data_IF_694784872302
#
_entry.id   IF_694784872302
#
_cell.length_a   1.000
_cell.length_b   1.000
_cell.length_c   1.000
_cell.angle_alpha   90.00
_cell.angle_beta   90.00
_cell.angle_gamma   90.00
#
_symmetry.space_group_name_H-M   'P 1'
#
loop_
_entity.id
_entity.type
_entity.pdbx_description
1 polymer ?
#
# COMPACT_ATOMS: atom_id res chain seq x y z
N UNK A 1 6.56 -24.83 47.26
CA UNK A 1 7.63 -24.85 45.53
C UNK A 1 7.71 -24.48 44.53
N UNK A 2 9.21 -24.59 43.79
CA UNK A 2 8.84 -23.60 42.68
C UNK A 2 9.06 -24.38 41.24
N UNK A 3 8.96 -24.28 40.58
CA UNK A 3 8.75 -24.65 38.76
C UNK A 3 9.50 -23.55 38.36
N UNK A 4 10.60 -23.93 37.56
CA UNK A 4 11.50 -23.70 36.97
C UNK A 4 11.06 -23.85 35.79
N UNK A 5 10.97 -23.77 34.77
CA UNK A 5 10.59 -23.55 33.22
C UNK A 5 12.13 -23.76 32.33
N UNK A 6 12.40 -24.53 31.61
CA UNK A 6 14.00 -24.68 30.89
C UNK A 6 13.14 -24.42 29.45
N UNK A 7 13.30 -23.39 28.27
CA UNK A 7 13.05 -23.40 26.95
C UNK A 7 14.39 -23.60 26.52
N UNK A 8 14.16 -24.58 25.50
CA UNK A 8 15.60 -25.79 24.76
C UNK A 8 15.51 -24.83 23.46
N UNK A 9 16.03 -24.04 23.35
CA UNK A 9 16.11 -23.08 21.69
C UNK A 9 16.97 -23.49 21.18
N UNK A 10 16.39 -25.05 20.02
CA UNK A 10 17.69 -25.53 18.86
C UNK A 10 16.53 -25.43 17.61
N UNK A 11 16.43 -24.37 16.68
CA UNK A 11 16.20 -24.60 15.59
C UNK A 11 17.18 -24.89 14.52
N UNK A 12 17.42 -26.26 14.10
CA UNK A 12 18.53 -26.75 13.40
C UNK A 12 17.44 -26.43 12.17
N UNK A 13 18.20 -25.58 11.05
CA UNK A 13 17.84 -25.26 9.73
C UNK A 13 18.55 -26.00 8.76
N UNK A 14 18.18 -27.43 8.80
CA UNK A 14 18.73 -28.30 7.39
C UNK A 14 17.84 -27.50 6.48
N UNK A 15 18.58 -27.37 5.68
CA UNK A 15 18.36 -26.99 4.08
C UNK A 15 18.87 -28.05 2.88
N UNK A 16 17.86 -28.87 2.70
CA UNK A 16 17.73 -29.93 1.62
C UNK A 16 17.32 -29.47 0.24
N UNK A 17 18.46 -29.25 -0.37
CA UNK A 17 17.94 -28.49 -2.00
C UNK A 17 18.26 -29.96 -2.37
N UNK A 18 17.08 -30.46 -3.26
CA UNK A 18 17.34 -32.01 -3.98
C UNK A 18 18.35 -31.44 -4.68
N UNK A 19 19.04 -32.24 -5.82
CA UNK A 19 19.22 -33.14 -7.16
C UNK A 19 19.43 -32.01 -8.28
N UNK A 20 19.89 -32.01 -8.86
CA UNK A 20 20.03 -32.50 -10.43
C UNK A 20 20.81 -31.11 -11.51
N UNK A 21 22.06 -31.25 -11.44
CA UNK A 21 22.84 -31.57 -13.01
C UNK A 21 24.30 -31.58 -13.03
N UNK A 22 24.99 -32.69 -13.44
CA UNK A 22 25.65 -33.03 -13.87
C UNK A 22 27.35 -32.54 -13.92
N UNK A 23 28.22 -32.92 -13.32
CA UNK A 23 29.90 -33.21 -13.69
C UNK A 23 30.08 -32.14 -14.46
N UNK A 24 31.58 -31.29 -14.73
CA UNK A 24 32.55 -31.54 -15.67
C UNK A 24 33.76 -31.44 -14.74
N UNK A 25 34.73 -32.03 -14.57
CA UNK A 25 35.89 -31.94 -13.66
C UNK A 25 37.02 -30.97 -14.51
N UNK A 26 37.63 -30.17 -14.02
CA UNK A 26 39.38 -29.64 -14.01
C UNK A 26 39.77 -29.24 -13.12
N UNK A 27 41.22 -30.14 -13.22
CA UNK A 27 42.25 -30.29 -12.66
C UNK A 27 42.88 -28.85 -11.74
N UNK A 28 43.28 -29.32 -10.87
CA UNK A 28 43.68 -28.80 -9.79
C UNK A 28 46.02 -28.79 -10.00
N UNK A 29 46.08 -27.88 -10.20
CA UNK A 29 47.75 -27.85 -10.75
C UNK A 29 48.40 -26.44 -10.10
N UNK A 30 48.98 -26.52 -8.63
CA UNK A 30 49.43 -25.10 -8.25
C UNK A 30 51.12 -24.79 -8.62
N UNK A 31 51.26 -23.62 -9.32
CA UNK A 31 52.65 -22.85 -9.88
C UNK A 31 52.37 -21.07 -9.56
N UNK A 32 53.29 -21.06 -9.17
CA UNK A 32 53.91 -19.50 -8.62
C UNK A 32 54.35 -18.79 -9.49
N UNK A 33 53.86 -17.48 -9.67
CA UNK A 33 54.85 -16.12 -10.11
C UNK A 33 54.12 -14.90 -10.78
N UNK A 34 54.25 -13.55 -10.53
CA UNK A 34 54.50 -12.59 -10.25
C UNK A 34 53.91 -11.25 -11.58
N UNK A 35 53.72 -10.55 -10.99
CA UNK A 35 53.42 -8.98 -11.80
C UNK A 35 51.85 -8.64 -12.87
N UNK A 36 51.28 -8.15 -12.05
CA UNK A 36 50.41 -6.58 -12.74
C UNK A 36 49.19 -6.38 -12.75
N UNK A 37 49.29 -5.81 -11.98
CA UNK A 37 47.38 -4.62 -11.83
C UNK A 37 45.96 -5.48 -12.20
N UNK A 38 45.36 -6.02 -10.96
CA UNK A 38 44.10 -6.36 -11.35
C UNK A 38 43.22 -5.10 -10.36
N UNK A 39 42.19 -4.80 -11.47
CA UNK A 39 40.90 -4.61 -11.37
C UNK A 39 40.39 -4.68 -9.62
N UNK A 40 39.74 -3.85 -9.38
CA UNK A 40 39.05 -4.45 -7.86
C UNK A 40 38.16 -5.28 -8.55
N UNK A 41 38.73 -6.55 -7.52
CA UNK A 41 37.24 -7.39 -7.70
C UNK A 41 35.83 -7.07 -8.03
N UNK A 42 34.56 -6.88 -8.40
CA UNK A 42 33.01 -6.46 -8.20
C UNK A 42 32.88 -7.57 -6.68
N UNK A 43 32.53 -7.00 -6.17
CA UNK A 43 32.07 -7.31 -4.75
C UNK A 43 30.34 -7.19 -5.38
N UNK A 44 30.08 -8.78 -5.67
CA UNK A 44 28.07 -8.80 -5.61
C UNK A 44 27.53 -7.62 -4.83
N UNK A 45 27.14 -6.53 -5.20
CA UNK A 45 26.50 -5.68 -4.48
C UNK A 45 25.56 -6.59 -4.47
N UNK A 46 24.92 -5.88 -2.66
CA UNK A 46 23.70 -6.36 -2.14
C UNK A 46 22.48 -6.00 -2.78
N UNK A 47 21.63 -6.95 -3.56
CA UNK A 47 20.54 -6.55 -4.22
C UNK A 47 20.03 -5.38 -4.16
N UNK A 48 19.82 -4.53 -4.64
CA UNK A 48 19.39 -2.67 -4.71
C UNK A 48 17.75 -3.51 -4.28
N UNK A 49 17.46 -2.90 -2.98
CA UNK A 49 15.81 -2.96 -2.78
C UNK A 49 15.96 -1.91 -3.72
N UNK A 50 15.33 -1.74 -4.64
CA UNK A 50 14.59 -0.74 -5.27
C UNK A 50 13.38 -0.68 -4.98
N UNK A 51 13.36 0.22 -3.19
CA UNK A 51 11.90 0.46 -2.93
C UNK A 51 10.86 1.18 -3.91
N UNK A 52 10.44 0.46 -4.29
CA UNK A 52 9.36 1.31 -5.57
C UNK A 52 8.41 2.17 -4.46
N UNK A 53 8.51 3.67 -4.81
CA UNK A 53 7.95 4.56 -4.04
C UNK A 53 6.07 4.10 -3.79
N UNK A 54 5.70 2.98 -4.33
CA UNK A 54 4.23 2.25 -4.30
C UNK A 54 4.23 1.20 -3.40
N UNK A 55 3.88 0.38 -2.51
CA UNK A 55 3.81 -0.51 -1.32
C UNK A 55 3.01 -1.83 -2.20
N UNK A 56 2.66 -1.60 -3.11
CA UNK A 56 1.62 -2.55 -3.82
C UNK A 56 2.14 -2.82 -4.74
N UNK A 57 2.16 -4.18 -5.85
CA UNK A 57 1.34 -4.54 -7.04
C UNK A 57 0.10 -4.83 -7.05
N UNK A 58 -0.39 -3.23 -7.03
CA UNK A 58 -2.04 -3.34 -7.16
C UNK A 58 -1.95 -3.80 -8.68
N UNK A 59 -2.98 -4.59 -8.33
CA UNK A 59 -3.64 -4.88 -10.08
C UNK A 59 -4.79 -4.31 -10.24
N UNK A 60 -4.31 -3.55 -11.44
CA UNK A 60 -5.27 -2.58 -12.30
C UNK A 60 -6.64 -2.84 -12.83
N UNK A 61 -6.94 -4.10 -12.63
CA UNK A 61 -7.55 -4.82 -12.94
C UNK A 61 -8.95 -4.95 -11.84
N UNK A 62 -8.19 -5.33 -10.73
CA UNK A 62 -9.27 -5.36 -9.48
C UNK A 62 -9.49 -3.89 -9.08
N UNK A 63 -8.71 -3.17 -8.97
CA UNK A 63 -9.04 -1.45 -8.73
C UNK A 63 -9.99 -0.92 -9.43
N UNK A 64 -9.98 -1.00 -10.60
CA UNK A 64 -10.99 -0.90 -11.81
C UNK A 64 -12.36 -1.15 -11.62
N UNK A 65 -12.29 -2.62 -10.91
CA UNK A 65 -13.79 -3.30 -10.49
C UNK A 65 -14.10 -2.81 -9.39
N UNK A 66 -13.17 -2.42 -8.38
CA UNK A 66 -13.76 -1.38 -7.13
C UNK A 66 -14.44 -0.47 -7.73
N UNK A 67 -13.64 0.48 -8.36
CA UNK A 67 -14.10 1.63 -9.06
C UNK A 67 -15.54 1.86 -9.52
N UNK A 68 -15.57 1.26 -10.03
CA UNK A 68 -17.04 0.61 -11.29
C UNK A 68 -18.32 0.38 -10.08
N UNK A 69 -17.66 -0.56 -9.13
CA UNK A 69 -18.69 -0.56 -8.03
C UNK A 69 -18.72 0.31 -7.06
N UNK A 70 -18.02 1.15 -6.47
CA UNK A 70 -18.28 2.63 -5.95
C UNK A 70 -18.99 3.48 -6.63
N UNK A 71 -19.14 3.61 -8.13
CA UNK A 71 -19.63 4.48 -8.85
C UNK A 71 -21.03 3.63 -9.02
N UNK A 72 -21.37 2.64 -9.25
CA UNK A 72 -22.95 1.36 -8.79
C UNK A 72 -23.34 2.59 -7.82
N UNK A 73 -22.75 1.96 -6.63
CA UNK A 73 -23.04 2.19 -5.83
C UNK A 73 -23.71 3.86 -4.99
N UNK A 74 -22.68 4.47 -5.40
CA UNK A 74 -22.76 5.93 -5.59
C UNK A 74 -23.90 6.71 -6.05
N UNK A 75 -24.34 6.10 -7.43
CA UNK A 75 -25.47 6.53 -8.52
C UNK A 75 -26.62 5.92 -7.61
N UNK A 76 -26.79 4.84 -7.18
CA UNK A 76 -28.10 4.39 -6.46
C UNK A 76 -28.09 4.80 -5.24
N UNK A 77 -27.55 5.03 -4.33
CA UNK A 77 -27.52 5.89 -2.86
C UNK A 77 -28.09 7.57 -3.53
N UNK A 78 -27.76 8.21 -4.34
CA UNK A 78 -27.59 9.52 -5.13
C UNK A 78 -29.24 9.43 -5.78
N UNK A 79 -29.82 8.53 -6.53
CA UNK A 79 -30.82 8.59 -6.99
C UNK A 79 -31.84 8.38 -5.66
N UNK A 80 -31.47 7.10 -4.98
CA UNK A 80 -32.69 7.07 -3.48
C UNK A 80 -32.44 8.46 -2.81
N UNK A 81 -32.35 9.32 -2.77
CA UNK A 81 -32.12 10.09 -1.90
C UNK A 81 -32.12 11.55 -2.65
N UNK A 82 -32.69 11.62 -3.81
CA UNK A 82 -33.32 12.30 -4.82
C UNK A 82 -34.67 12.26 -4.58
N UNK A 83 -35.25 12.87 -3.24
CA UNK A 83 -36.26 12.35 -3.17
C UNK A 83 -37.24 13.22 -4.08
N UNK A 84 -36.96 14.63 -3.98
CA UNK A 84 -37.33 16.42 -4.80
C UNK A 84 -37.84 15.60 -6.09
N UNK A 85 -37.35 14.21 -6.92
CA UNK A 85 -36.99 14.10 -8.12
C UNK A 85 -36.67 15.66 -8.98
N UNK A 86 -35.62 15.99 -8.43
CA UNK A 86 -34.43 17.23 -9.05
C UNK A 86 -33.61 15.92 -10.47
N UNK A 87 -33.42 16.86 -11.05
CA UNK A 87 -32.79 16.21 -12.46
C UNK A 87 -31.63 16.54 -11.81
N UNK A 88 -30.61 15.23 -11.77
CA UNK A 88 -29.56 15.28 -11.46
C UNK A 88 -28.40 15.15 -12.63
N UNK A 89 -27.42 15.78 -12.40
CA UNK A 89 -26.95 16.45 -13.51
C UNK A 89 -25.26 15.19 -13.83
N UNK A 90 -24.53 15.22 -14.70
CA UNK A 90 -22.99 14.37 -14.69
C UNK A 90 -22.11 14.90 -13.41
N UNK A 91 -22.25 16.39 -13.37
CA UNK A 91 -21.66 16.73 -12.33
C UNK A 91 -21.78 15.73 -10.73
N UNK A 92 -23.17 16.11 -10.40
CA UNK A 92 -23.46 15.35 -9.52
C UNK A 92 -23.26 13.66 -9.31
N UNK A 93 -23.44 12.90 -9.89
CA UNK A 93 -22.56 11.70 -9.84
C UNK A 93 -21.67 11.76 -9.58
N UNK A 94 -20.39 12.62 -10.47
CA UNK A 94 -18.87 12.57 -10.14
C UNK A 94 -18.72 12.79 -8.82
N UNK A 95 -19.18 14.02 -8.39
CA UNK A 95 -19.61 14.34 -6.66
C UNK A 95 -19.83 13.09 -6.32
N UNK A 96 -20.61 12.29 -6.36
CA UNK A 96 -20.97 11.11 -4.97
C UNK A 96 -20.24 10.48 -5.23
N UNK A 97 -19.41 9.96 -6.65
CA UNK A 97 -18.26 8.79 -6.84
C UNK A 97 -16.86 9.41 -5.57
N UNK A 98 -16.81 10.42 -5.93
CA UNK A 98 -15.30 10.76 -4.96
C UNK A 98 -15.76 10.96 -3.73
N UNK A 99 -16.80 11.01 -3.20
CA UNK A 99 -17.32 11.78 -2.08
C UNK A 99 -17.40 10.00 -1.42
N UNK A 100 -18.11 8.86 -2.27
CA UNK A 100 -17.80 7.82 -1.84
C UNK A 100 -16.69 6.77 -2.00
N UNK A 101 -15.96 7.41 -3.03
CA UNK A 101 -14.03 6.54 -2.66
C UNK A 101 -13.76 6.81 -1.16
N UNK A 102 -13.90 7.92 -0.73
CA UNK A 102 -13.42 8.18 0.63
C UNK A 102 -14.23 7.68 1.88
N UNK A 103 -15.44 6.80 1.43
CA UNK A 103 -16.20 6.34 2.61
C UNK A 103 -16.15 4.51 2.40
N UNK A 104 -15.79 4.53 1.48
CA UNK A 104 -15.98 2.75 1.05
C UNK A 104 -15.14 1.54 1.82
N UNK A 105 -15.76 0.71 2.65
CA UNK A 105 -14.65 -0.16 2.77
C UNK A 105 -13.94 -0.54 2.15
N UNK A 106 -12.76 -0.88 2.23
CA UNK A 106 -11.54 -1.80 1.35
C UNK A 106 -11.10 -2.32 2.43
N UNK A 107 -11.40 -3.80 1.53
CA UNK A 107 -10.60 -4.97 2.38
C UNK A 107 -8.98 -5.31 1.56
N UNK A 108 -8.55 -4.67 1.73
CA UNK A 108 -6.72 -5.69 1.32
C UNK A 108 -6.17 -6.48 1.81
N UNK A 109 -5.47 -7.30 1.07
CA UNK A 109 -4.67 -8.66 1.49
C UNK A 109 -3.51 -8.19 1.26
N UNK A 110 -2.36 -9.21 1.66
CA UNK A 110 -1.11 -9.13 1.50
C UNK A 110 -0.98 -9.89 0.80
N UNK A 111 -0.26 -9.79 -0.94
CA UNK A 111 -0.04 -10.75 -1.63
C UNK A 111 1.22 -11.39 -1.32
N UNK A 112 1.58 -12.37 -2.13
CA UNK A 112 2.89 -13.32 -1.94
C UNK A 112 4.15 -12.42 -2.17
N UNK A 113 4.26 -11.76 -2.75
CA UNK A 113 5.40 -10.54 -2.98
C UNK A 113 5.70 -9.72 -2.39
N UNK A 114 4.33 -9.09 -1.28
CA UNK A 114 4.34 -8.00 -0.45
C UNK A 114 4.77 -8.75 0.93
N UNK A 115 5.00 -10.38 1.44
CA UNK A 115 4.97 -10.76 2.75
C UNK A 115 6.45 -9.56 3.30
N UNK A 116 7.37 -9.64 2.62
CA UNK A 116 8.11 -9.32 3.23
C UNK A 116 8.49 -7.73 3.39
N UNK A 117 7.62 -7.08 2.92
CA UNK A 117 7.20 -5.71 2.98
C UNK A 117 6.42 -5.40 4.00
N UNK A 118 5.29 -6.58 3.82
CA UNK A 118 4.21 -6.32 5.35
C UNK A 118 5.14 -6.57 6.75
N UNK A 119 6.08 -7.58 6.71
CA UNK A 119 6.98 -8.03 8.01
C UNK A 119 7.60 -7.10 8.37
N UNK A 120 8.06 -6.22 7.73
CA UNK A 120 9.52 -4.99 8.02
C UNK A 120 8.74 -4.02 8.34
N UNK A 121 7.03 -3.79 7.93
CA UNK A 121 6.61 -3.24 8.28
C UNK A 121 5.79 -3.16 10.09
N UNK A 122 5.28 -4.16 9.82
CA UNK A 122 4.85 -5.03 11.35
C UNK A 122 6.15 -4.53 12.58
N UNK A 123 7.68 -5.02 11.97
CA UNK A 123 8.27 -5.01 12.56
C UNK A 123 9.04 -3.34 13.31
N UNK A 124 8.88 -2.30 12.44
CA UNK A 124 8.40 -1.33 12.76
C UNK A 124 7.05 -0.53 13.30
N UNK A 125 6.12 -1.81 13.63
CA UNK A 125 4.96 -1.18 14.28
C UNK A 125 4.09 -0.14 13.64
N UNK A 126 3.93 0.03 12.03
CA UNK A 126 3.46 0.07 11.22
C UNK A 126 2.47 -0.94 10.27
N UNK A 127 1.10 -0.55 10.46
CA UNK A 127 0.09 -1.42 9.76
C UNK A 127 0.20 -1.22 8.36
N UNK A 128 0.74 -2.57 7.70
CA UNK A 128 0.71 -2.23 6.38
C UNK A 128 -0.15 -2.26 5.56
N UNK A 129 -1.25 -3.19 6.20
CA UNK A 129 -2.66 -2.87 5.63
C UNK A 129 -3.76 -1.62 5.55
N UNK A 130 -3.35 -0.46 6.92
CA UNK A 130 -3.44 0.52 6.62
C UNK A 130 -2.99 1.70 5.49
N UNK A 131 -1.72 1.29 5.33
CA UNK A 131 -0.69 2.25 3.94
C UNK A 131 -1.52 1.44 2.90
N UNK A 132 -1.47 0.29 2.73
CA UNK A 132 -2.03 -0.21 1.73
C UNK A 132 -3.39 0.07 1.54
N UNK A 133 -4.25 0.17 1.95
CA UNK A 133 -5.83 1.06 1.77
C UNK A 133 -5.45 2.27 1.38
N UNK A 134 -5.15 3.29 2.17
CA UNK A 134 -4.75 4.23 1.76
C UNK A 134 -3.92 4.72 0.38
N UNK A 135 -3.47 3.73 -0.02
CA UNK A 135 -3.00 3.89 -1.60
C UNK A 135 -3.61 3.33 -2.54
N UNK A 136 -4.46 2.38 -1.69
CA UNK A 136 -5.77 1.89 -3.32
C UNK A 136 -6.32 3.19 -3.13
N UNK A 137 -6.66 3.78 -2.23
CA UNK A 137 -8.15 4.89 -2.31
C UNK A 137 -6.97 5.82 -3.00
N UNK A 138 -5.56 6.42 -2.39
CA UNK A 138 -5.03 7.00 -3.97
C UNK A 138 -5.05 6.51 -5.43
N UNK A 139 -5.21 5.55 -5.79
CA UNK A 139 -5.33 5.05 -7.45
C UNK A 139 -7.21 5.12 -7.62
N UNK A 140 -7.60 5.21 -6.62
CA UNK A 140 -9.41 5.42 -7.25
C UNK A 140 -9.40 6.84 -7.62
N UNK A 141 -8.97 7.54 -6.47
CA UNK A 141 -9.07 8.76 -6.99
C UNK A 141 -8.50 9.59 -8.83
N UNK A 142 -7.28 8.89 -8.59
CA UNK A 142 -6.63 8.84 -9.94
C UNK A 142 -8.01 8.55 -11.10
N UNK A 143 -8.53 7.30 -10.83
CA UNK A 143 -9.24 6.56 -11.91
C UNK A 143 -10.79 7.72 -11.56
N UNK A 144 -11.02 8.61 -10.94
CA UNK A 144 -11.89 9.25 -10.72
C UNK A 144 -11.78 10.89 -11.42
N UNK A 145 -10.29 11.46 -11.00
CA UNK A 145 -9.64 12.41 -12.41
C UNK A 145 -9.56 12.26 -13.77
N UNK A 146 -9.49 11.06 -13.81
CA UNK A 146 -9.38 10.42 -15.85
C UNK A 146 -10.85 10.25 -16.08
N UNK A 147 -12.41 9.68 -15.06
CA UNK A 147 -13.70 10.10 -15.84
C UNK A 147 -14.29 11.28 -15.63
N UNK A 148 -13.70 12.56 -14.88
CA UNK A 148 -13.90 13.47 -14.50
C UNK A 148 -13.41 14.47 -16.04
N UNK A 149 -11.82 14.24 -16.42
CA UNK A 149 -11.15 14.82 -17.29
C UNK A 149 -12.43 14.67 -18.79
N UNK A 150 -12.33 12.99 -18.71
CA UNK A 150 -13.11 12.28 -19.95
C UNK A 150 -14.33 13.22 -20.28
N UNK A 151 -14.97 13.22 -18.60
CA UNK A 151 -16.66 13.68 -19.27
C UNK A 151 -16.30 15.40 -19.68
N UNK A 152 -15.34 15.84 -19.42
CA UNK A 152 -15.14 17.34 -19.82
C UNK A 152 -14.72 17.05 -21.11
N UNK A 153 -14.19 16.66 -21.60
CA UNK A 153 -13.59 16.50 -22.98
C UNK A 153 -14.89 16.18 -23.77
N UNK A 154 -15.91 15.48 -23.32
CA UNK A 154 -16.80 15.26 -23.72
C UNK A 154 -18.66 16.27 -23.80
N UNK A 155 -17.89 17.19 -23.03
CA UNK A 155 -18.68 18.71 -22.90
C UNK A 155 -19.83 17.96 -21.80
N UNK A 156 -19.94 16.90 -20.98
CA UNK A 156 -20.76 16.68 -19.81
C UNK A 156 -21.05 17.36 -18.73
N UNK A 157 -19.51 18.26 -18.53
CA UNK A 157 -19.47 19.11 -17.79
C UNK A 157 -18.64 19.97 -18.03
N UNK A 158 -19.11 21.46 -16.95
CA UNK A 158 -18.69 22.54 -17.74
C UNK A 158 -17.22 22.57 -16.97
N UNK A 159 -16.03 23.57 -17.39
CA UNK A 159 -14.64 23.68 -17.04
C UNK A 159 -14.62 24.34 -15.26
N UNK A 160 -15.64 24.83 -15.09
CA UNK A 160 -15.75 25.42 -13.70
C UNK A 160 -15.96 24.23 -12.87
N UNK A 161 -17.49 23.29 -13.53
CA UNK A 161 -17.28 21.78 -13.06
C UNK A 161 -16.34 21.08 -12.67
N UNK A 162 -15.33 21.10 -13.96
CA UNK A 162 -13.71 19.98 -13.65
C UNK A 162 -13.43 20.77 -12.45
N UNK A 163 -12.94 21.88 -12.95
CA UNK A 163 -12.36 22.46 -11.79
C UNK A 163 -12.22 22.24 -10.38
N UNK A 164 -13.77 22.22 -10.05
CA UNK A 164 -14.36 22.20 -8.81
C UNK A 164 -14.07 20.74 -8.32
N UNK A 165 -14.55 19.51 -9.39
CA UNK A 165 -13.85 18.88 -8.71
C UNK A 165 -12.56 18.16 -8.92
N UNK A 166 -11.49 18.47 -9.70
CA UNK A 166 -10.44 18.37 -9.73
C UNK A 166 -9.74 18.84 -8.43
N UNK A 167 -10.31 19.88 -8.20
CA UNK A 167 -9.69 20.37 -6.50
C UNK A 167 -10.20 19.78 -5.27
N UNK A 168 -11.10 19.50 -5.46
CA UNK A 168 -11.43 18.27 -4.54
C UNK A 168 -11.03 16.78 -3.89
N UNK A 169 -10.70 16.14 -5.42
CA UNK A 169 -9.90 15.06 -5.80
C UNK A 169 -8.44 15.61 -4.79
N UNK A 170 -7.66 16.41 -5.32
CA UNK A 170 -6.49 16.82 -5.41
C UNK A 170 -6.15 17.06 -3.55
N UNK A 171 -7.33 17.71 -3.18
CA UNK A 171 -7.38 17.94 -1.58
C UNK A 171 -7.81 16.51 -0.75
N UNK A 172 -8.68 15.46 -1.11
CA UNK A 172 -8.22 14.14 -1.17
C UNK A 172 -7.05 13.49 -1.07
N UNK A 173 -6.14 13.82 -2.18
CA UNK A 173 -5.21 13.14 -2.49
C UNK A 173 -3.97 13.54 -1.39
N UNK A 174 -4.06 14.91 -0.90
CA UNK A 174 -2.79 15.38 -0.27
C UNK A 174 -3.49 14.93 0.99
N UNK A 175 -4.57 14.59 1.71
CA UNK A 175 -4.76 13.96 2.88
C UNK A 175 -4.82 12.74 3.18
N UNK A 176 -5.20 11.86 1.64
CA UNK A 176 -4.43 10.26 1.44
C UNK A 176 -3.12 10.31 1.54
N UNK A 177 -2.04 11.05 1.34
CA UNK A 177 -0.67 11.35 1.44
C UNK A 177 -0.40 11.43 2.62
N UNK A 178 -0.82 12.67 3.67
CA UNK A 178 -0.81 13.02 5.04
C UNK A 178 -0.64 11.98 5.81
N UNK A 179 -2.36 11.43 6.02
CA UNK A 179 -2.34 10.32 6.54
C UNK A 179 -1.64 8.81 6.51
N UNK A 180 -0.96 8.61 4.76
CA UNK A 180 -0.07 7.36 4.67
C UNK A 180 1.71 7.92 5.84
N UNK A 181 1.82 9.17 5.74
CA UNK A 181 2.87 9.63 6.33
C UNK A 181 2.83 9.61 7.46
N UNK A 182 2.07 9.86 8.36
CA UNK A 182 1.88 9.66 9.44
C UNK A 182 1.89 8.10 10.18
N UNK A 183 1.35 7.20 9.56
CA UNK A 183 1.80 6.07 9.25
C UNK A 183 2.72 5.61 9.28
N UNK A 184 3.51 6.15 8.52
CA UNK A 184 4.91 5.70 8.12
C UNK A 184 6.11 5.78 9.53
N UNK A 185 5.20 7.40 10.02
CA UNK A 185 6.08 7.86 11.12
C UNK A 185 5.36 7.17 12.20
N UNK A 186 4.83 6.37 12.36
CA UNK A 186 4.57 5.73 13.63
C UNK A 186 3.77 6.61 14.47
N UNK A 187 3.48 7.91 14.55
CA UNK A 187 2.44 8.55 14.91
C UNK A 187 0.97 8.16 15.46
N UNK A 188 0.78 6.75 14.99
CA UNK A 188 -0.71 6.39 15.46
C UNK A 188 -0.28 5.53 16.57
N UNK A 189 1.14 4.33 16.42
CA UNK A 189 1.74 3.83 17.52
C UNK A 189 1.82 4.70 18.71
N UNK A 190 2.64 6.17 18.53
CA UNK A 190 2.81 6.99 19.90
C UNK A 190 1.22 7.43 20.42
N UNK A 191 0.69 8.27 19.90
CA UNK A 191 -0.95 8.23 20.15
C UNK A 191 -1.43 7.20 21.03
N UNK A 192 -1.93 6.30 20.44
CA UNK A 192 -2.34 5.04 21.24
C UNK A 192 -1.32 4.48 21.98
N UNK A 193 -0.04 4.53 22.08
CA UNK A 193 0.31 4.50 23.83
C UNK A 193 0.53 5.52 24.69
N UNK A 194 0.26 6.59 24.11
CA UNK A 194 -0.13 7.71 25.72
C UNK A 194 -1.62 8.03 26.08
N UNK A 195 -2.50 7.30 24.38
CA UNK A 195 -4.31 6.94 25.66
C UNK A 195 -3.86 5.68 26.32
N UNK A 196 -3.25 4.78 25.92
CA UNK A 196 -3.19 3.66 26.91
C UNK A 196 -2.31 3.93 28.09
N UNK A 197 -1.24 4.80 28.32
CA UNK A 197 -0.56 5.50 29.66
C UNK A 197 -1.84 5.96 30.06
N UNK A 198 -2.22 7.25 29.89
CA UNK A 198 -3.21 8.10 30.62
C UNK A 198 -4.62 7.49 31.18
N UNK A 199 -4.96 6.30 30.31
CA UNK A 199 -6.42 5.48 30.72
C UNK A 199 -5.47 4.75 32.28
N UNK A 200 -4.55 4.33 31.69
CA UNK A 200 -4.07 3.54 33.12
C UNK A 200 -3.27 4.41 34.30
N UNK A 201 -3.38 5.79 33.92
CA UNK A 201 -3.00 6.29 35.24
C UNK A 201 -4.83 6.90 36.03
N UNK A 202 -5.40 7.22 35.00
CA UNK A 202 -6.31 7.54 35.40
C UNK A 202 -7.91 6.26 36.29
N UNK A 203 -7.08 5.43 35.74
CA UNK A 203 -7.88 4.12 37.23
C UNK A 203 -6.89 3.54 38.22
N UNK A 204 -5.83 4.67 38.41
CA UNK A 204 -5.02 4.11 39.98
C UNK A 204 -5.62 4.90 40.64
N UNK A 205 -6.55 6.10 40.31
CA UNK A 205 -6.95 6.96 41.80
C UNK A 205 -8.39 6.27 42.44
#
# INVERSE_FOLDING_TARGET
MTASITMNNQLSLRSSYLAGLQKKEVSINPDFSDVGDTQPADVPSTPDIQFSSQISSLNKAEIGSIYNQIKLEAKAKLEKDNVNNTELKPFDYHKSTIDEIMLHPLVVKVEPDEIHTAILYNRMGISYLDVKQAEVRMELLKLAEEDVENSAQQASISEEQRLGLSQIIASNLLKLEDEKQALLEGDQMRKNQQELFEQLRCKGQ
#
